data_IF_742427590167
#
_entry.id   IF_742427590167
#
_cell.length_a   1.000
_cell.length_b   1.000
_cell.length_c   1.000
_cell.angle_alpha   90.00
_cell.angle_beta   90.00
_cell.angle_gamma   90.00
#
_symmetry.space_group_name_H-M   'P 1'
#
loop_
_entity.id
_entity.type
_entity.pdbx_description
1 polymer ?
#
# COMPACT_ATOMS: atom_id res chain seq x y z
N UNK A 1 15.73 7.30 -34.88
CA UNK A 1 14.52 6.71 -33.70
C UNK A 1 14.97 5.63 -33.16
N UNK A 2 15.11 6.27 -31.95
CA UNK A 2 15.80 4.67 -30.92
C UNK A 2 14.08 3.74 -30.70
N UNK A 3 14.17 2.68 -31.44
CA UNK A 3 13.08 1.83 -31.15
C UNK A 3 13.44 1.41 -29.72
N UNK A 4 13.25 1.74 -28.29
CA UNK A 4 13.11 0.97 -27.20
C UNK A 4 12.48 -0.04 -27.33
N UNK A 5 12.42 -1.04 -27.22
CA UNK A 5 11.27 -2.75 -27.11
C UNK A 5 11.55 -2.63 -25.29
N UNK A 6 10.48 -2.78 -24.89
CA UNK A 6 10.33 -2.88 -23.34
C UNK A 6 10.01 -4.64 -22.81
N UNK A 7 11.07 -5.09 -22.86
CA UNK A 7 10.96 -6.80 -22.83
C UNK A 7 10.65 -6.95 -21.60
N UNK A 8 9.00 -7.58 -20.75
CA UNK A 8 8.64 -7.68 -19.78
C UNK A 8 8.62 -9.22 -19.44
N UNK A 9 9.31 -9.80 -18.62
CA UNK A 9 9.29 -11.23 -18.26
C UNK A 9 8.48 -11.55 -17.09
N UNK A 10 7.45 -11.51 -17.92
CA UNK A 10 5.93 -12.15 -16.79
C UNK A 10 6.13 -13.86 -16.36
N UNK A 11 7.42 -14.45 -16.42
CA UNK A 11 7.57 -15.81 -16.26
C UNK A 11 7.85 -15.98 -14.87
N UNK A 12 7.97 -14.65 -13.96
CA UNK A 12 8.13 -14.58 -12.60
C UNK A 12 7.50 -14.81 -11.75
N UNK A 13 6.08 -14.43 -12.24
CA UNK A 13 5.06 -14.17 -11.39
C UNK A 13 3.47 -14.75 -12.43
N UNK A 14 2.79 -15.64 -11.98
CA UNK A 14 1.70 -15.73 -13.00
C UNK A 14 0.31 -14.86 -12.78
N UNK A 15 0.54 -13.61 -14.12
CA UNK A 15 -0.54 -12.76 -14.00
C UNK A 15 -1.36 -13.55 -14.33
N UNK A 16 -2.77 -13.09 -13.89
CA UNK A 16 -4.05 -13.47 -14.35
C UNK A 16 -4.71 -12.47 -15.46
N UNK A 17 -5.26 -12.97 -16.14
CA UNK A 17 -5.87 -12.56 -17.47
C UNK A 17 -6.13 -10.96 -17.49
N UNK A 18 -6.71 -10.44 -16.42
CA UNK A 18 -7.26 -9.20 -15.39
C UNK A 18 -6.00 -8.58 -15.37
N UNK A 19 -5.00 -8.86 -14.55
CA UNK A 19 -3.98 -8.43 -14.18
C UNK A 19 -3.05 -7.78 -15.46
N UNK A 20 -2.87 -8.64 -16.77
CA UNK A 20 -2.58 -8.59 -17.76
C UNK A 20 -3.12 -7.58 -18.33
N UNK A 21 -4.63 -7.38 -18.99
CA UNK A 21 -4.88 -6.35 -19.00
C UNK A 21 -4.56 -4.95 -18.26
N UNK A 22 -4.95 -4.84 -16.91
CA UNK A 22 -4.26 -3.30 -16.49
C UNK A 22 -2.68 -2.74 -16.84
N UNK A 23 -2.32 -3.84 -16.79
CA UNK A 23 -0.64 -3.80 -17.47
C UNK A 23 -0.75 -2.82 -18.47
N UNK A 24 -1.18 -3.44 -19.40
CA UNK A 24 -1.49 -2.68 -20.61
C UNK A 24 -2.06 -1.31 -20.62
N UNK A 25 -3.47 -1.40 -20.32
CA UNK A 25 -3.15 0.12 -19.54
C UNK A 25 -2.31 0.69 -18.94
N UNK A 26 -1.64 0.32 -18.03
CA UNK A 26 -0.38 1.08 -17.64
C UNK A 26 0.39 1.94 -19.11
N UNK A 27 1.00 0.63 -19.72
CA UNK A 27 1.74 0.90 -20.61
C UNK A 27 1.29 2.17 -21.84
N UNK A 28 -0.23 1.94 -22.04
CA UNK A 28 -0.57 2.83 -23.14
C UNK A 28 -0.49 4.13 -22.07
N UNK A 29 -0.43 4.35 -20.92
CA UNK A 29 -0.96 5.76 -20.09
C UNK A 29 0.48 5.97 -20.22
N UNK A 30 1.77 5.19 -19.81
CA UNK A 30 3.06 5.55 -19.83
C UNK A 30 3.61 6.17 -21.02
N UNK A 31 3.11 5.57 -22.16
CA UNK A 31 3.23 5.88 -23.40
C UNK A 31 2.89 7.59 -24.07
N UNK A 32 1.62 7.76 -23.28
CA UNK A 32 0.77 9.16 -23.49
C UNK A 32 1.95 10.44 -22.55
N UNK A 33 2.69 9.76 -21.67
CA UNK A 33 3.20 10.85 -21.00
C UNK A 33 4.49 11.37 -21.58
N UNK A 34 4.97 12.78 -20.92
CA UNK A 34 6.62 13.25 -21.87
C UNK A 34 7.23 12.71 -21.42
N UNK A 35 8.57 12.45 -21.87
CA UNK A 35 9.91 11.91 -20.93
C UNK A 35 10.28 12.48 -19.87
N UNK A 36 10.01 13.76 -19.63
CA UNK A 36 10.81 14.64 -18.63
C UNK A 36 9.52 13.86 -17.24
N UNK A 37 8.34 13.82 -17.77
CA UNK A 37 7.48 13.57 -15.91
C UNK A 37 7.58 11.72 -15.94
N UNK A 38 8.76 10.55 -16.81
CA UNK A 38 8.59 10.08 -16.89
C UNK A 38 10.14 9.81 -15.73
N UNK A 39 10.87 10.54 -16.26
CA UNK A 39 12.47 11.00 -15.12
C UNK A 39 11.83 11.25 -14.30
N UNK A 40 11.28 12.30 -13.55
CA UNK A 40 10.79 13.30 -12.67
C UNK A 40 10.33 12.07 -11.76
N UNK A 41 9.09 10.84 -11.90
CA UNK A 41 8.53 9.88 -11.41
C UNK A 41 9.90 9.30 -11.07
N UNK A 42 10.74 8.49 -12.27
CA UNK A 42 11.44 7.27 -11.77
C UNK A 42 12.37 8.10 -10.53
N UNK A 43 12.95 9.12 -10.81
CA UNK A 43 13.98 9.71 -9.56
C UNK A 43 13.16 10.03 -8.32
N UNK A 44 11.54 10.51 -8.05
CA UNK A 44 10.63 10.27 -7.03
C UNK A 44 10.52 8.47 -6.65
N UNK A 45 10.34 7.83 -7.30
CA UNK A 45 10.17 6.39 -6.82
C UNK A 45 11.76 6.00 -6.60
N UNK A 46 12.70 6.14 -6.73
CA UNK A 46 14.07 6.13 -6.35
C UNK A 46 13.73 6.41 -5.03
N UNK A 47 13.60 7.37 -4.98
CA UNK A 47 13.77 8.52 -3.50
C UNK A 47 13.18 7.55 -2.35
N UNK A 48 11.84 7.78 -2.51
CA UNK A 48 10.79 6.45 -2.03
C UNK A 48 11.59 5.45 -1.54
N UNK A 49 12.15 4.63 -2.06
CA UNK A 49 12.81 2.83 -2.43
C UNK A 49 13.58 3.19 -1.44
N UNK A 50 14.14 4.37 -1.74
CA UNK A 50 15.66 4.38 -0.64
C UNK A 50 15.49 4.86 0.64
N UNK A 51 14.40 5.66 0.89
CA UNK A 51 13.67 6.13 1.97
C UNK A 51 13.41 4.95 2.72
N UNK A 52 12.64 4.24 1.95
CA UNK A 52 11.81 3.18 2.91
C UNK A 52 13.02 2.29 3.26
N UNK A 53 14.30 1.61 2.47
CA UNK A 53 15.44 0.52 2.64
C UNK A 53 15.98 0.62 3.79
N UNK A 54 16.30 1.88 3.96
CA UNK A 54 16.72 2.50 4.84
C UNK A 54 16.18 2.13 6.57
N UNK A 55 14.66 2.35 6.08
CA UNK A 55 13.69 2.41 6.97
C UNK A 55 12.64 1.82 7.45
N UNK A 56 13.01 0.20 6.86
CA UNK A 56 12.23 -0.93 7.77
C UNK A 56 12.63 -1.71 8.64
N UNK A 57 12.01 -1.33 9.46
CA UNK A 57 12.19 -1.68 10.36
C UNK A 57 12.52 -3.17 10.03
N UNK A 58 13.48 -3.99 10.85
CA UNK A 58 13.60 -5.16 10.86
C UNK A 58 11.95 -6.15 11.42
N UNK A 59 11.24 -6.59 10.21
CA UNK A 59 9.99 -7.34 10.48
C UNK A 59 9.81 -8.17 12.15
N UNK A 60 9.58 -7.22 12.68
CA UNK A 60 8.71 -7.79 13.85
C UNK A 60 7.41 -7.47 13.81
N UNK A 61 6.84 -8.54 12.93
CA UNK A 61 5.67 -8.86 12.94
C UNK A 61 5.71 -9.59 13.75
N UNK A 62 5.51 -9.09 15.49
CA UNK A 62 4.87 -9.30 15.91
C UNK A 62 3.38 -9.79 16.12
N UNK A 63 3.40 -11.07 15.09
CA UNK A 63 1.89 -11.67 14.48
C UNK A 63 1.46 -11.58 16.28
N UNK A 64 0.60 -10.81 16.93
CA UNK A 64 0.05 -11.18 18.30
C UNK A 64 -1.22 -11.49 17.64
N UNK A 65 -1.72 -12.61 17.99
CA UNK A 65 -2.54 -13.17 18.06
C UNK A 65 -3.98 -12.68 17.94
N UNK A 66 -4.84 -12.29 17.44
CA UNK A 66 -6.27 -11.35 17.45
C UNK A 66 -6.81 -12.23 18.89
N UNK A 67 -7.06 -11.71 20.19
CA UNK A 67 -7.90 -11.81 21.44
C UNK A 67 -9.19 -11.48 21.16
N UNK A 68 -9.90 -12.33 20.97
CA UNK A 68 -11.17 -11.64 21.14
C UNK A 68 -11.97 -11.56 22.22
N UNK A 69 -11.34 -10.17 22.87
CA UNK A 69 -12.18 -10.00 24.56
C UNK A 69 -13.53 -9.84 24.83
N UNK A 70 -13.87 -11.17 25.15
CA UNK A 70 -16.04 -11.22 25.51
C UNK A 70 -15.92 -10.62 26.96
N UNK A 71 -16.46 -9.07 26.84
CA UNK A 71 -17.02 -8.04 27.98
C UNK A 71 -18.11 -8.06 28.16
N UNK A 72 -18.69 -8.27 29.12
CA UNK A 72 -20.09 -8.01 28.97
C UNK A 72 -20.29 -6.42 29.96
N UNK A 73 -20.78 -5.68 29.07
CA UNK A 73 -21.32 -4.41 29.16
C UNK A 73 -22.13 -4.31 30.37
N UNK A 74 -21.72 -3.90 31.70
CA UNK A 74 -22.67 -3.60 32.58
C UNK A 74 -24.03 -2.50 32.44
N UNK A 75 -24.62 -2.42 32.59
CA UNK A 75 -26.30 -1.71 32.68
C UNK A 75 -25.75 -0.05 33.27
N UNK A 76 -25.71 0.91 32.69
CA UNK A 76 -26.03 2.36 32.96
C UNK A 76 -26.29 2.26 34.33
N UNK A 77 -25.47 2.14 35.73
CA UNK A 77 -25.72 2.73 37.07
C UNK A 77 -25.92 4.22 37.32
N UNK A 78 -27.75 4.34 37.30
CA UNK A 78 -27.62 5.80 37.18
C UNK A 78 -27.16 6.33 38.51
N UNK A 79 -26.20 7.44 39.22
CA UNK A 79 -26.03 7.48 40.11
C UNK A 79 -26.84 8.68 40.58
N UNK A 80 -27.01 8.70 42.25
CA UNK A 80 -28.60 8.84 42.79
C UNK A 80 -27.69 10.48 43.04
N UNK A 81 -28.78 11.72 42.70
CA UNK A 81 -28.83 13.09 42.77
C UNK A 81 -28.22 13.01 44.19
N UNK A 82 -27.36 14.07 44.23
CA UNK A 82 -26.63 14.68 45.63
C UNK A 82 -27.65 15.52 46.07
N UNK A 83 -28.13 15.44 47.08
CA UNK A 83 -29.23 16.89 47.62
C UNK A 83 -28.16 16.98 48.25
N UNK A 84 -28.09 18.63 48.73
CA UNK A 84 -27.19 19.53 49.64
C UNK A 84 -28.00 19.79 50.55
N UNK A 85 -28.12 19.44 51.74
CA UNK A 85 -29.29 20.16 53.07
C UNK A 85 -28.05 21.22 52.94
#
# INVERSE_FOLDING_TARGET
MSESSLLLRTDRYPISSKGLLELIKCFIILQSLPESALEEAAEELEGIAQFYSNRTPQSTQAILPSKIIKGKLQSKQVRSTIVLE
#
